data_IF_455162495161
#
_entry.id   IF_455162495161
#
_cell.length_a   1.000
_cell.length_b   1.000
_cell.length_c   1.000
_cell.angle_alpha   90.00
_cell.angle_beta   90.00
_cell.angle_gamma   90.00
#
_symmetry.space_group_name_H-M   'P 1'
#
loop_
_entity.id
_entity.type
_entity.pdbx_description
1 polymer ?
#
# COMPACT_ATOMS: atom_id res chain seq x y z
N UNK A 1 -0.72 2.97 -5.00
CA UNK A 1 -0.33 3.78 -5.60
C UNK A 1 -1.18 4.69 -6.60
N UNK A 2 -1.68 4.33 -7.38
CA UNK A 2 -2.27 5.02 -8.79
C UNK A 2 -3.49 6.32 -8.28
N UNK A 3 -3.85 5.89 -6.88
CA UNK A 3 -5.19 6.63 -6.70
C UNK A 3 -4.30 8.28 -6.62
N UNK A 4 -3.33 7.73 -5.63
CA UNK A 4 -2.22 9.36 -5.24
C UNK A 4 -1.88 10.31 -6.32
N UNK A 5 -0.94 9.26 -7.35
CA UNK A 5 -1.09 9.50 -8.55
C UNK A 5 -1.90 10.60 -9.28
N UNK A 6 -3.43 10.06 -9.41
CA UNK A 6 -4.62 10.78 -9.76
C UNK A 6 -4.84 11.93 -9.29
N UNK A 7 -4.65 11.76 -7.73
CA UNK A 7 -5.22 13.44 -7.41
C UNK A 7 -3.86 14.20 -6.74
N UNK A 8 -2.90 13.75 -7.61
CA UNK A 8 -1.48 14.65 -7.98
C UNK A 8 -0.54 14.96 -6.71
N UNK A 9 -0.53 13.80 -6.16
CA UNK A 9 0.36 13.56 -4.45
C UNK A 9 1.34 13.09 -5.58
N UNK A 10 2.61 13.64 -5.77
CA UNK A 10 3.89 13.45 -6.62
C UNK A 10 4.81 13.31 -5.60
N UNK A 11 4.90 13.76 -4.17
CA UNK A 11 6.25 13.67 -3.42
C UNK A 11 5.06 12.47 -1.98
N UNK A 12 5.54 11.57 -1.84
CA UNK A 12 4.78 10.62 -1.25
C UNK A 12 5.87 9.41 -0.34
N UNK A 13 5.81 9.94 1.08
CA UNK A 13 6.35 8.44 1.73
C UNK A 13 5.21 7.73 1.63
N UNK A 14 5.52 6.46 1.86
CA UNK A 14 4.98 5.26 1.98
C UNK A 14 5.50 4.41 3.21
N UNK A 15 4.34 3.70 4.29
CA UNK A 15 4.82 3.38 5.01
C UNK A 15 4.18 1.98 4.86
N UNK A 16 4.55 0.74 5.63
CA UNK A 16 4.25 -0.12 6.06
C UNK A 16 5.06 -1.23 7.29
N UNK A 17 4.15 -2.31 7.76
CA UNK A 17 4.45 -2.69 9.44
C UNK A 17 5.24 -3.74 8.29
N UNK A 18 5.09 -3.90 7.27
CA UNK A 18 5.70 -5.70 6.83
C UNK A 18 7.32 -5.43 6.17
N UNK A 19 8.37 -5.84 6.86
CA UNK A 19 9.73 -5.28 6.67
C UNK A 19 9.82 -5.68 5.47
N UNK A 20 9.45 -7.25 5.05
CA UNK A 20 9.63 -8.16 3.48
C UNK A 20 9.09 -6.95 2.30
N UNK A 21 8.24 -6.45 2.09
CA UNK A 21 7.18 -5.55 1.32
C UNK A 21 8.45 -4.29 0.89
N UNK A 22 8.95 -3.56 2.16
CA UNK A 22 10.59 -2.58 2.27
C UNK A 22 11.46 -3.27 1.20
N UNK A 23 12.54 -4.79 1.44
CA UNK A 23 12.88 -5.20 0.73
C UNK A 23 12.78 -5.79 -0.71
N UNK A 24 11.57 -6.21 -1.05
CA UNK A 24 11.12 -6.42 -1.79
C UNK A 24 10.88 -5.45 -3.08
N UNK A 25 10.59 -3.74 -2.60
CA UNK A 25 10.98 -2.93 -3.06
C UNK A 25 12.59 -2.61 -3.42
N UNK A 26 13.35 -3.26 -2.98
CA UNK A 26 14.73 -2.47 -3.05
C UNK A 26 15.42 -3.53 -3.75
N UNK A 27 15.08 -4.90 -3.36
CA UNK A 27 15.93 -5.93 -3.99
C UNK A 27 15.11 -6.76 -4.45
N UNK A 28 14.45 -6.36 -5.85
CA UNK A 28 12.88 -7.10 -6.46
C UNK A 28 13.34 -8.43 -7.17
N UNK A 29 14.42 -8.79 -7.72
CA UNK A 29 15.35 -9.76 -7.88
C UNK A 29 15.52 -10.61 -6.82
N UNK A 30 15.73 -10.82 -5.93
CA UNK A 30 15.55 -11.70 -4.51
C UNK A 30 14.32 -11.85 -4.11
N UNK A 31 13.05 -11.62 -5.43
CA UNK A 31 11.65 -11.99 -4.91
C UNK A 31 10.85 -12.58 -6.22
N UNK A 32 11.58 -13.24 -7.09
CA UNK A 32 10.85 -13.86 -7.98
C UNK A 32 9.33 -14.24 -8.51
N UNK A 33 9.21 -14.94 -7.90
CA UNK A 33 7.53 -15.05 -7.22
C UNK A 33 6.41 -14.14 -7.64
N UNK A 34 7.09 -13.12 -7.00
CA UNK A 34 6.39 -11.48 -6.93
C UNK A 34 6.82 -10.51 -8.04
N UNK A 35 7.74 -11.05 -9.41
CA UNK A 35 7.68 -10.89 -9.98
C UNK A 35 6.97 -9.45 -11.17
N UNK A 36 6.10 -9.56 -11.66
CA UNK A 36 4.58 -9.02 -12.09
C UNK A 36 4.38 -8.25 -11.18
N UNK A 37 3.71 -8.07 -9.92
CA UNK A 37 3.37 -7.04 -8.97
C UNK A 37 4.93 -6.34 -8.42
N UNK A 38 6.04 -6.62 -8.15
CA UNK A 38 7.02 -5.58 -8.53
C UNK A 38 7.38 -4.54 -9.33
N UNK A 39 7.57 -5.28 -10.61
CA UNK A 39 7.45 -4.34 -12.01
C UNK A 39 6.15 -3.45 -12.37
N UNK A 40 5.09 -3.93 -11.58
CA UNK A 40 3.75 -2.66 -11.04
C UNK A 40 4.26 -1.82 -10.33
N UNK A 41 4.59 -2.43 -9.27
CA UNK A 41 5.50 -1.33 -7.99
C UNK A 41 6.16 -0.74 -8.68
N UNK A 42 7.30 -0.63 -9.24
CA UNK A 42 8.39 -0.21 -10.23
C UNK A 42 7.99 1.37 -11.13
N UNK A 43 7.19 0.63 -11.87
CA UNK A 43 6.10 1.68 -13.16
C UNK A 43 5.11 2.54 -12.32
N UNK A 44 4.68 2.37 -11.08
CA UNK A 44 4.17 3.09 -10.37
C UNK A 44 5.46 4.65 -9.24
N UNK A 45 6.22 3.83 -8.98
CA UNK A 45 7.32 4.54 -8.82
C UNK A 45 7.63 5.85 -9.23
N UNK A 46 8.51 5.19 -10.76
CA UNK A 46 8.75 5.81 -11.40
C UNK A 46 8.09 7.19 -11.80
N UNK A 47 7.12 7.43 -11.21
CA UNK A 47 5.62 7.74 -11.37
C UNK A 47 5.71 9.39 -10.84
N UNK A 48 6.30 8.86 -9.71
CA UNK A 48 6.03 9.90 -8.36
C UNK A 48 7.70 10.71 -8.47
N UNK A 49 7.76 12.13 -7.91
CA UNK A 49 8.57 12.96 -8.61
C UNK A 49 9.70 12.43 -7.02
N UNK A 50 8.97 12.12 -5.82
CA UNK A 50 9.66 11.79 -4.81
C UNK A 50 9.49 10.52 -3.95
N UNK A 51 9.69 9.45 -3.95
CA UNK A 51 9.63 8.52 -3.46
C UNK A 51 10.44 7.97 -2.74
N UNK A 52 9.79 7.15 -1.29
CA UNK A 52 10.06 6.32 -0.26
C UNK A 52 9.20 5.54 0.33
N UNK A 53 9.51 4.06 0.63
CA UNK A 53 8.99 2.83 1.56
C UNK A 53 9.74 2.53 2.72
N UNK A 54 9.08 2.59 3.92
CA UNK A 54 9.71 2.74 5.13
C UNK A 54 8.78 1.76 6.07
N UNK A 55 9.55 0.56 6.73
CA UNK A 55 8.91 -0.03 8.07
C UNK A 55 8.62 0.40 9.09
N UNK A 56 7.45 0.77 9.78
CA UNK A 56 6.99 1.16 10.81
C UNK A 56 6.55 0.31 11.99
N UNK A 57 6.41 0.13 13.15
CA UNK A 57 5.86 -0.49 14.09
C UNK A 57 4.65 -1.05 13.68
N UNK A 58 3.44 -2.12 13.72
CA UNK A 58 2.60 -2.73 13.66
C UNK A 58 1.73 -1.81 14.44
N UNK A 59 2.00 -1.39 15.73
CA UNK A 59 1.57 -0.50 16.63
C UNK A 59 1.48 0.97 15.95
N UNK A 60 1.63 1.68 15.09
CA UNK A 60 1.89 2.52 14.31
C UNK A 60 0.82 2.75 13.05
N UNK A 61 0.74 1.42 12.06
CA UNK A 61 -0.04 1.01 11.35
C UNK A 61 -1.44 0.99 11.11
N UNK A 62 -2.49 1.09 12.65
CA UNK A 62 -3.23 0.30 13.12
C UNK A 62 -4.64 0.61 12.13
N UNK A 63 -4.58 1.91 11.53
CA UNK A 63 -5.54 2.31 10.30
C UNK A 63 -5.25 1.65 9.31
N UNK A 64 -4.29 1.22 8.62
CA UNK A 64 -4.05 0.13 7.52
C UNK A 64 -4.39 -1.26 8.01
N UNK A 65 -3.93 -1.81 9.27
CA UNK A 65 -4.52 -2.81 9.68
C UNK A 65 -5.93 -3.05 9.65
N UNK A 66 -6.32 -2.20 10.36
CA UNK A 66 -7.72 -2.13 10.51
C UNK A 66 -8.94 -2.47 9.02
N UNK A 67 -8.07 -1.64 8.62
CA UNK A 67 -8.70 -1.55 7.19
C UNK A 67 -8.62 -2.97 6.29
N UNK A 68 -7.63 -3.55 6.28
CA UNK A 68 -6.84 -4.90 6.03
C UNK A 68 -7.96 -5.98 6.38
N UNK A 69 -8.29 -6.18 7.45
CA UNK A 69 -8.65 -7.25 8.27
C UNK A 69 -10.22 -6.74 8.07
N UNK A 70 -10.54 -5.41 8.50
CA UNK A 70 -12.38 -5.82 7.88
C UNK A 70 -12.67 -5.92 6.25
N UNK A 71 -11.56 -5.67 5.55
CA UNK A 71 -11.80 -6.24 4.34
C UNK A 71 -11.75 -8.15 4.21
N UNK A 72 -11.00 -8.16 4.57
CA UNK A 72 -10.65 -9.88 4.97
C UNK A 72 -11.98 -10.88 5.53
N UNK A 73 -12.37 -10.04 6.43
CA UNK A 73 -13.92 -10.61 7.37
C UNK A 73 -15.06 -9.93 6.12
N UNK A 74 -14.95 -9.84 4.57
CA UNK A 74 -16.17 -9.64 4.17
C UNK A 74 -16.13 -10.92 3.62
N UNK A 75 -17.56 -11.65 2.83
CA UNK A 75 -18.01 -12.61 2.13
C UNK A 75 -17.27 -12.56 0.57
N UNK A 76 -17.30 -11.51 0.57
CA UNK A 76 -16.44 -11.11 -1.39
C UNK A 76 -15.49 -10.12 -1.27
N UNK A 77 -15.15 -10.64 -1.90
CA UNK A 77 -13.54 -9.46 -2.43
C UNK A 77 -13.80 -8.89 -2.51
N UNK A 78 -12.94 -7.11 -2.00
CA UNK A 78 -13.45 -6.17 -2.38
C UNK A 78 -11.97 -5.33 -3.11
N UNK A 79 -12.03 -4.31 -4.04
CA UNK A 79 -11.20 -3.96 -4.83
C UNK A 79 -11.83 -2.20 -4.74
N UNK A 80 -11.70 -1.88 -3.32
CA UNK A 80 -11.55 -0.63 -2.99
C UNK A 80 -10.36 0.35 -2.53
N UNK A 81 -10.38 0.91 -3.65
CA UNK A 81 -9.33 2.00 -3.30
C UNK A 81 -9.45 3.68 -3.99
N UNK A 82 -9.61 4.40 -2.73
CA UNK A 82 -10.52 5.69 -2.78
C UNK A 82 -9.56 6.48 -2.02
N UNK A 83 -9.83 7.83 -2.11
CA UNK A 83 -9.23 8.48 -0.96
C UNK A 83 -9.97 8.70 -0.11
N UNK A 84 -11.21 8.72 0.02
CA UNK A 84 -12.07 8.23 1.02
C UNK A 84 -12.18 7.21 1.82
N UNK A 85 -12.74 7.23 3.21
CA UNK A 85 -12.70 6.18 3.94
C UNK A 85 -14.15 5.32 3.84
N UNK A 86 -14.42 3.90 3.51
CA UNK A 86 -15.28 3.21 3.44
C UNK A 86 -16.25 3.31 4.78
N UNK A 87 -17.70 3.79 3.68
CA UNK A 87 -18.80 4.04 4.88
C UNK A 87 -19.40 2.38 5.68
N UNK A 88 -18.73 2.00 5.40
CA UNK A 88 -19.02 0.24 5.99
C UNK A 88 -17.73 -0.12 6.97
N UNK A 89 -16.44 0.50 7.14
CA UNK A 89 -16.13 0.63 8.53
C UNK A 89 -16.00 1.98 9.12
N UNK A 90 -16.84 1.71 9.89
CA UNK A 90 -17.39 3.05 10.91
C UNK A 90 -15.85 3.36 11.67
N UNK A 91 -14.77 2.36 12.27
CA UNK A 91 -13.85 2.49 13.15
C UNK A 91 -12.84 3.30 12.37
N UNK A 92 -12.29 3.66 11.74
CA UNK A 92 -11.60 4.20 10.55
C UNK A 92 -11.74 5.84 11.08
N UNK A 93 -12.43 6.25 11.56
CA UNK A 93 -12.67 7.87 12.11
C UNK A 93 -11.39 8.26 13.28
#
# INVERSE_FOLDING_TARGET
MHCMLRHNKLLTRFETDCSDVVKMVSTPEEWPAFAILLDEVDRCKRSFTSFSIAHIPRTKNTKADKLARSARALPTDVYYVNSVSPTWIPELV
#
